data_IF_683439481455
#
_entry.id   IF_683439481455
#
_cell.length_a   1.000
_cell.length_b   1.000
_cell.length_c   1.000
_cell.angle_alpha   90.00
_cell.angle_beta   90.00
_cell.angle_gamma   90.00
#
_symmetry.space_group_name_H-M   'P 1'
#
loop_
_entity.id
_entity.type
_entity.pdbx_description
1 polymer ?
#
# COMPACT_ATOMS: atom_id res chain seq x y z
N UNK A 1 -4.36 -25.02 14.01
CA UNK A 1 -4.67 -24.02 13.23
C UNK A 1 -4.64 -24.48 11.82
N UNK A 2 -5.53 -24.80 11.19
CA UNK A 2 -5.72 -25.23 9.96
C UNK A 2 -4.95 -24.34 8.95
N UNK A 3 -3.96 -24.84 7.88
CA UNK A 3 -3.64 -23.77 7.06
C UNK A 3 -4.70 -23.47 6.60
N UNK A 4 -5.05 -21.78 6.53
CA UNK A 4 -5.46 -21.34 5.24
C UNK A 4 -4.94 -21.30 3.82
N UNK A 5 -5.70 -22.44 3.18
CA UNK A 5 -5.46 -22.21 1.94
C UNK A 5 -6.05 -21.20 1.11
N UNK A 6 -5.09 -19.92 1.46
CA UNK A 6 -5.42 -18.68 0.97
C UNK A 6 -4.84 -18.47 -0.36
N UNK A 7 -5.53 -19.28 -1.83
CA UNK A 7 -4.93 -19.45 -3.07
C UNK A 7 -5.89 -17.71 -3.86
N UNK A 8 -5.25 -16.48 -2.85
CA UNK A 8 -4.83 -15.56 -3.61
C UNK A 8 -3.61 -14.83 -4.13
N UNK A 9 -3.74 -14.49 -5.52
CA UNK A 9 -3.22 -14.47 -6.52
C UNK A 9 -1.41 -14.29 -6.32
N UNK A 10 -0.70 -15.26 -6.94
CA UNK A 10 0.90 -15.02 -7.11
C UNK A 10 1.45 -13.45 -7.44
N UNK A 11 2.02 -12.97 -6.77
CA UNK A 11 3.14 -11.89 -7.10
C UNK A 11 4.13 -12.66 -8.09
N UNK A 12 4.06 -12.00 -9.04
CA UNK A 12 5.39 -12.37 -10.08
C UNK A 12 6.02 -11.29 -10.68
N UNK A 13 6.93 -11.26 -9.79
CA UNK A 13 8.11 -9.96 -9.95
C UNK A 13 8.85 -10.63 -11.40
N UNK A 14 8.82 -10.13 -12.47
CA UNK A 14 10.03 -10.13 -13.74
C UNK A 14 10.91 -9.47 -14.06
N UNK A 15 10.73 -8.12 -13.95
CA UNK A 15 11.04 -6.95 -14.48
C UNK A 15 12.12 -6.33 -13.21
N UNK A 16 12.98 -5.88 -13.97
CA UNK A 16 14.43 -5.34 -13.66
C UNK A 16 15.46 -3.80 -13.76
N UNK A 17 14.76 -2.92 -13.34
CA UNK A 17 15.61 -1.48 -13.93
C UNK A 17 16.04 -1.02 -12.80
N UNK A 18 17.45 -1.10 -12.04
CA UNK A 18 17.92 -0.52 -11.42
C UNK A 18 18.24 0.71 -11.59
N UNK A 19 18.33 1.76 -12.31
CA UNK A 19 18.02 3.11 -13.34
C UNK A 19 17.01 3.73 -13.20
N UNK A 20 15.76 3.20 -12.99
CA UNK A 20 14.50 3.57 -13.61
C UNK A 20 14.65 3.26 -15.21
N UNK A 21 13.84 4.24 -16.10
CA UNK A 21 13.21 4.14 -17.21
C UNK A 21 14.49 5.16 -18.21
N UNK A 22 15.87 4.77 -18.60
CA UNK A 22 16.33 5.81 -19.29
C UNK A 22 15.50 6.47 -20.30
N UNK A 23 14.93 6.01 -21.13
CA UNK A 23 14.03 6.67 -22.61
C UNK A 23 13.09 7.90 -22.04
N UNK A 24 12.94 8.10 -20.55
CA UNK A 24 12.08 8.75 -19.99
C UNK A 24 12.70 10.47 -19.56
N UNK A 25 13.99 10.20 -19.20
CA UNK A 25 15.42 11.44 -18.79
C UNK A 25 15.04 11.45 -17.76
N UNK A 26 16.15 12.52 -16.92
CA UNK A 26 16.14 12.52 -15.31
C UNK A 26 16.20 13.95 -14.95
N UNK A 27 15.27 14.00 -13.74
CA UNK A 27 15.32 13.22 -12.72
C UNK A 27 14.06 12.78 -13.16
N UNK A 28 13.74 11.68 -12.50
CA UNK A 28 12.13 11.18 -13.10
C UNK A 28 12.33 10.40 -11.80
N UNK A 29 10.60 9.95 -11.65
CA UNK A 29 9.62 9.58 -10.61
C UNK A 29 8.80 8.53 -10.52
N UNK A 30 9.55 6.96 -10.37
CA UNK A 30 8.75 6.05 -10.79
C UNK A 30 7.93 4.93 -10.01
N UNK A 31 6.46 4.64 -10.20
CA UNK A 31 5.40 3.75 -8.99
C UNK A 31 6.20 2.58 -10.04
N UNK A 32 6.14 1.69 -8.62
CA UNK A 32 6.31 0.19 -8.74
C UNK A 32 5.01 -0.87 -8.14
N UNK A 33 4.90 -1.56 -8.56
CA UNK A 33 4.15 -2.75 -8.13
C UNK A 33 4.83 -4.44 -8.15
N UNK A 34 4.95 -4.92 -7.67
CA UNK A 34 5.42 -6.73 -7.60
C UNK A 34 3.97 -7.36 -8.35
N UNK A 35 2.63 -6.66 -8.15
CA UNK A 35 1.59 -7.49 -8.00
C UNK A 35 0.96 -7.25 -9.62
N UNK A 36 0.30 -8.27 -9.99
CA UNK A 36 -0.06 -8.54 -11.65
C UNK A 36 -1.26 -7.51 -11.90
N UNK A 37 -1.77 -7.53 -12.68
CA UNK A 37 -2.90 -6.36 -13.00
C UNK A 37 -4.68 -7.26 -12.66
N UNK A 38 -4.54 -7.55 -11.65
CA UNK A 38 -5.52 -8.59 -11.11
C UNK A 38 -5.92 -8.44 -9.64
N UNK A 39 -6.82 -7.81 -9.81
CA UNK A 39 -7.81 -7.07 -8.16
C UNK A 39 -7.66 -8.41 -7.56
N UNK A 40 -7.76 -8.14 -6.37
CA UNK A 40 -8.00 -8.64 -4.56
C UNK A 40 -9.13 -9.12 -4.92
N UNK A 41 -9.74 -10.48 -4.99
CA UNK A 41 -10.83 -10.94 -4.69
C UNK A 41 -11.48 -10.40 -3.32
N UNK A 42 -12.46 -9.77 -3.08
CA UNK A 42 -12.45 -8.91 -1.79
C UNK A 42 -13.76 -9.95 -1.50
N UNK A 43 -14.39 -10.32 -2.41
CA UNK A 43 -15.43 -11.65 -1.49
C UNK A 43 -14.84 -12.96 -0.89
N UNK A 44 -13.64 -13.21 -1.15
CA UNK A 44 -12.54 -14.19 -0.55
C UNK A 44 -12.16 -13.88 0.54
N UNK A 45 -11.82 -12.90 0.39
CA UNK A 45 -10.99 -11.80 1.82
C UNK A 45 -12.14 -11.54 3.06
N UNK A 46 -13.25 -11.28 2.48
CA UNK A 46 -14.59 -11.21 3.58
C UNK A 46 -15.12 -12.53 4.19
N UNK A 47 -15.17 -13.73 2.89
CA UNK A 47 -15.48 -14.99 3.98
C UNK A 47 -14.70 -15.60 4.71
N UNK A 48 -13.35 -15.26 4.62
CA UNK A 48 -12.54 -15.33 5.48
C UNK A 48 -12.99 -14.76 6.72
N UNK A 49 -12.94 -13.19 6.94
CA UNK A 49 -13.34 -12.64 7.89
C UNK A 49 -14.43 -12.87 8.52
N UNK A 50 -15.70 -13.16 7.34
CA UNK A 50 -16.65 -13.43 8.30
C UNK A 50 -16.62 -14.88 8.89
N UNK A 51 -15.94 -15.82 8.47
CA UNK A 51 -15.88 -17.49 9.00
C UNK A 51 -14.67 -17.10 10.48
N UNK A 52 -13.95 -15.94 10.62
CA UNK A 52 -13.66 -15.72 11.81
C UNK A 52 -14.04 -14.73 12.68
N UNK A 53 -14.84 -13.56 12.44
CA UNK A 53 -16.28 -13.19 13.10
C UNK A 53 -16.77 -14.66 13.47
N UNK A 54 -17.22 -15.40 12.66
CA UNK A 54 -18.64 -15.99 13.39
C UNK A 54 -18.13 -17.34 14.50
N UNK A 55 -17.17 -17.50 14.48
CA UNK A 55 -16.75 -18.32 16.31
C UNK A 55 -17.02 -17.76 17.09
N UNK A 56 -17.50 -16.40 17.29
CA UNK A 56 -17.99 -15.53 18.06
C UNK A 56 -19.27 -14.97 18.35
N UNK A 57 -20.58 -15.24 19.43
CA UNK A 57 -21.55 -14.39 19.30
C UNK A 57 -21.84 -13.28 18.77
N UNK A 58 -22.87 -12.48 18.22
CA UNK A 58 -22.59 -11.34 17.72
C UNK A 58 -22.66 -10.29 19.06
N UNK A 59 -23.13 -10.37 19.78
CA UNK A 59 -22.88 -9.47 21.20
C UNK A 59 -21.49 -9.11 21.90
N UNK A 60 -20.77 -10.38 21.81
CA UNK A 60 -19.00 -10.46 21.50
C UNK A 60 -18.22 -9.70 20.74
N UNK A 61 -18.34 -8.42 20.72
CA UNK A 61 -17.90 -7.48 19.63
C UNK A 61 -16.48 -7.19 20.02
N UNK A 62 -15.73 -7.23 21.35
CA UNK A 62 -14.34 -7.29 21.11
C UNK A 62 -13.22 -8.46 20.72
N UNK A 63 -14.28 -9.60 21.00
CA UNK A 63 -13.72 -11.04 20.33
C UNK A 63 -13.80 -11.24 18.97
N UNK A 64 -14.88 -10.44 18.34
CA UNK A 64 -15.32 -10.63 16.73
C UNK A 64 -13.75 -9.89 16.06
N UNK A 65 -13.81 -8.26 16.78
CA UNK A 65 -13.33 -7.71 16.43
C UNK A 65 -11.53 -8.16 16.14
N UNK A 66 -11.33 -8.60 17.13
CA UNK A 66 -10.00 -9.55 17.57
C UNK A 66 -9.37 -10.03 16.58
N UNK A 67 -10.65 -11.26 16.19
CA UNK A 67 -9.87 -12.28 15.37
C UNK A 67 -10.09 -12.04 14.13
N UNK A 68 -10.97 -10.94 13.62
CA UNK A 68 -10.69 -10.56 12.27
C UNK A 68 -9.71 -9.68 11.89
N UNK A 69 -9.57 -8.56 13.41
CA UNK A 69 -7.70 -7.72 13.42
C UNK A 69 -6.72 -9.11 12.90
N UNK A 70 -6.69 -10.31 13.41
CA UNK A 70 -5.57 -11.47 13.25
C UNK A 70 -5.70 -11.80 12.29
N UNK A 71 -6.87 -11.89 11.41
CA UNK A 71 -6.81 -13.10 10.35
C UNK A 71 -6.52 -11.33 9.35
N UNK A 72 -6.86 -10.22 8.82
CA UNK A 72 -6.81 -9.21 8.39
C UNK A 72 -5.01 -9.58 8.39
N UNK A 73 -4.53 -8.77 9.37
CA UNK A 73 -2.78 -9.21 10.05
C UNK A 73 -2.36 -10.06 9.20
N UNK A 74 -2.94 -11.46 8.95
CA UNK A 74 -2.42 -13.24 8.22
C UNK A 74 -2.25 -12.95 6.96
N UNK A 75 -3.75 -12.21 6.27
CA UNK A 75 -3.84 -11.46 4.96
C UNK A 75 -2.61 -11.08 4.60
N UNK A 76 -2.42 -9.70 5.17
CA UNK A 76 -1.16 -8.71 4.59
C UNK A 76 -0.25 -9.37 5.04
N UNK A 77 0.02 -10.31 5.84
CA UNK A 77 1.65 -10.21 6.15
C UNK A 77 2.09 -11.88 5.08
N UNK A 78 1.11 -12.53 4.55
CA UNK A 78 1.67 -13.71 3.68
C UNK A 78 1.84 -13.25 2.62
N UNK A 79 2.24 -11.75 1.92
CA UNK A 79 2.70 -11.31 0.81
C UNK A 79 2.33 -11.15 -0.39
N UNK A 80 0.46 -12.19 -0.30
CA UNK A 80 0.22 -12.66 -1.34
C UNK A 80 -0.38 -11.10 -1.85
N UNK A 81 -1.11 -10.30 -1.38
CA UNK A 81 -1.48 -9.26 -1.80
C UNK A 81 -0.80 -8.06 -2.24
N UNK A 82 0.67 -8.37 -2.59
CA UNK A 82 1.52 -7.77 -3.50
C UNK A 82 1.96 -6.38 -2.46
N UNK A 83 2.92 -5.59 -3.19
CA UNK A 83 3.39 -4.18 -2.66
C UNK A 83 3.56 -3.02 -3.36
N UNK A 84 3.43 -2.03 -3.25
CA UNK A 84 3.95 -0.60 -4.34
C UNK A 84 4.70 -0.13 -3.33
N UNK A 85 5.84 0.84 -4.56
CA UNK A 85 6.18 1.55 -4.06
C UNK A 85 6.80 2.65 -5.21
N UNK A 86 7.48 4.06 -4.19
CA UNK A 86 7.85 4.86 -5.05
C UNK A 86 9.55 4.99 -5.05
N UNK A 87 9.90 5.08 -6.41
CA UNK A 87 11.55 5.79 -6.28
C UNK A 87 11.83 7.01 -7.03
N UNK A 88 12.36 8.06 -6.64
CA UNK A 88 12.87 9.00 -7.74
C UNK A 88 14.51 9.00 -7.97
N UNK A 89 15.01 8.60 -8.90
CA UNK A 89 16.37 8.67 -10.03
C UNK A 89 16.62 10.19 -9.97
N UNK A 90 17.90 10.33 -9.33
CA UNK A 90 17.63 11.50 -9.97
C UNK A 90 18.84 11.59 -10.99
N UNK A 91 19.59 10.35 -11.52
CA UNK A 91 20.58 10.32 -12.70
C UNK A 91 20.24 9.08 -13.32
N UNK A 92 20.65 8.68 -14.10
CA UNK A 92 20.67 7.49 -14.99
C UNK A 92 22.16 6.86 -14.53
N UNK A 93 22.88 7.24 -13.03
CA UNK A 93 23.96 6.50 -12.07
C UNK A 93 23.54 5.68 -10.93
N UNK A 94 23.99 3.76 -11.28
CA UNK A 94 23.14 3.27 -10.07
C UNK A 94 23.94 4.02 -8.85
N UNK A 95 22.26 3.65 -7.78
CA UNK A 95 22.69 4.76 -6.37
C UNK A 95 22.17 5.98 -6.47
N UNK A 96 22.42 6.69 -7.32
CA UNK A 96 21.92 7.81 -7.56
C UNK A 96 20.21 8.08 -7.23
N UNK A 97 19.73 7.92 -6.48
CA UNK A 97 18.20 7.60 -6.40
C UNK A 97 17.78 7.58 -4.70
N UNK A 98 16.32 8.16 -4.66
CA UNK A 98 15.89 8.47 -3.54
C UNK A 98 14.19 7.70 -3.28
N UNK A 99 14.51 6.30 -2.37
CA UNK A 99 13.06 5.29 -2.42
C UNK A 99 12.31 5.82 -1.75
N UNK A 100 10.77 5.85 -1.37
CA UNK A 100 9.76 6.08 -0.44
C UNK A 100 9.00 4.64 -0.54
N UNK A 101 9.50 4.36 1.19
CA UNK A 101 8.47 2.95 0.88
C UNK A 101 7.08 3.25 2.05
N UNK A 102 6.22 2.53 2.32
CA UNK A 102 4.98 2.52 3.55
C UNK A 102 4.89 1.03 4.03
N UNK A 103 5.51 0.57 5.23
CA UNK A 103 5.41 -0.81 5.90
C UNK A 103 5.19 -1.03 7.29
N UNK A 104 4.91 -1.89 7.83
CA UNK A 104 4.07 -2.26 8.83
C UNK A 104 4.18 -1.50 10.25
N UNK A 105 5.38 -2.03 10.91
CA UNK A 105 5.76 -1.34 12.13
C UNK A 105 6.41 -0.09 11.97
N UNK A 106 6.39 0.64 10.64
CA UNK A 106 7.50 1.60 10.63
C UNK A 106 6.08 2.52 10.14
N UNK A 107 5.34 2.37 9.77
CA UNK A 107 4.94 3.65 8.50
C UNK A 107 5.97 3.78 7.26
N UNK A 108 5.94 5.31 6.77
CA UNK A 108 7.26 5.95 5.96
C UNK A 108 8.52 5.48 6.44
N UNK A 109 9.02 4.65 5.61
CA UNK A 109 10.27 4.78 5.40
C UNK A 109 11.20 5.11 3.90
N UNK A 110 12.36 5.87 4.51
CA UNK A 110 13.00 6.59 3.18
C UNK A 110 13.79 5.49 3.12
N UNK A 111 14.60 5.36 1.74
CA UNK A 111 15.79 4.10 1.37
C UNK A 111 15.87 3.09 1.84
N UNK A 112 14.68 2.31 2.30
CA UNK A 112 14.76 0.98 2.80
C UNK A 112 15.40 0.03 2.00
N UNK A 113 16.51 -0.35 2.78
CA UNK A 113 17.29 -1.17 1.76
C UNK A 113 17.51 -2.71 2.36
N UNK A 114 16.97 -2.63 3.83
CA UNK A 114 17.42 -3.83 5.08
C UNK A 114 16.48 -5.25 3.95
N UNK A 115 16.36 -6.38 4.65
CA UNK A 115 16.21 -7.54 4.00
C UNK A 115 14.53 -7.65 4.58
N UNK A 116 14.15 -6.43 5.75
CA UNK A 116 12.90 -6.95 6.02
C UNK A 116 12.44 -5.86 5.45
N UNK A 117 12.58 -4.53 4.85
CA UNK A 117 12.06 -3.99 4.02
C UNK A 117 12.99 -2.86 2.72
N UNK A 118 12.78 -3.77 1.53
CA UNK A 118 13.57 -3.84 0.57
C UNK A 118 12.52 -3.10 -0.73
N UNK A 119 13.18 -1.76 -0.70
CA UNK A 119 12.36 -0.78 -1.83
C UNK A 119 13.46 -0.33 -2.92
N UNK A 120 14.38 -0.61 -2.80
CA UNK A 120 15.36 -0.23 -3.23
C UNK A 120 15.16 -0.79 -4.58
N UNK A 121 16.44 0.33 -5.44
CA UNK A 121 16.28 0.26 -6.88
C UNK A 121 16.01 -1.31 -7.94
N UNK A 122 16.93 -2.42 -7.13
CA UNK A 122 17.23 -3.63 -7.35
C UNK A 122 16.02 -4.22 -7.26
N UNK A 123 15.37 -3.89 -6.14
CA UNK A 123 13.93 -4.88 -6.41
C UNK A 123 13.49 -5.18 -7.24
N UNK A 124 12.66 -6.65 -8.34
CA UNK A 124 12.30 -6.76 -9.31
C UNK A 124 10.25 -6.14 -8.57
N UNK A 125 10.00 -6.19 -9.85
CA UNK A 125 8.52 -5.54 -10.08
C UNK A 125 7.66 -6.02 -11.25
N UNK A 126 6.55 -6.20 -11.60
CA UNK A 126 5.90 -6.95 -12.49
C UNK A 126 5.26 -5.33 -13.01
N UNK A 127 5.65 -4.44 -12.81
CA UNK A 127 4.98 -3.21 -13.53
C UNK A 127 5.51 -2.00 -12.97
N UNK A 128 6.25 -0.80 -13.70
CA UNK A 128 6.56 0.33 -13.84
C UNK A 128 5.62 1.37 -14.26
N UNK A 129 5.84 2.60 -14.22
CA UNK A 129 5.42 3.80 -14.66
C UNK A 129 6.86 5.20 -13.94
N UNK A 130 7.67 5.41 -15.04
CA UNK A 130 8.42 6.54 -14.93
C UNK A 130 7.71 7.87 -15.56
N UNK A 131 8.01 9.08 -14.78
CA UNK A 131 7.72 10.79 -15.39
C UNK A 131 9.21 11.31 -15.22
N UNK A 132 9.27 12.37 -16.19
CA UNK A 132 10.31 13.11 -15.88
C UNK A 132 9.59 14.30 -14.93
N UNK A 133 10.45 14.42 -14.10
CA UNK A 133 10.28 15.54 -13.03
C UNK A 133 10.90 16.63 -13.28
N UNK A 134 9.42 17.71 -13.84
CA UNK A 134 10.15 19.07 -14.22
C UNK A 134 10.12 20.41 -13.50
N UNK A 135 9.25 19.77 -12.45
CA UNK A 135 8.74 20.86 -11.65
C UNK A 135 9.41 20.50 -10.31
N UNK A 136 10.35 21.74 -9.84
CA UNK A 136 11.27 21.77 -8.61
C UNK A 136 10.89 21.67 -7.37
N UNK A 137 9.19 22.27 -7.04
CA UNK A 137 8.29 21.57 -5.94
C UNK A 137 7.98 19.97 -5.45
N UNK A 138 8.49 19.26 -6.51
CA UNK A 138 8.50 17.65 -6.42
C UNK A 138 10.09 16.92 -6.47
N UNK A 139 10.99 17.92 -6.38
CA UNK A 139 12.25 16.98 -5.94
C UNK A 139 12.14 16.56 -4.31
N UNK A 140 13.18 15.14 -4.11
CA UNK A 140 12.93 14.74 -2.96
C UNK A 140 12.45 15.38 -1.35
N UNK A 141 13.54 16.45 -1.65
CA UNK A 141 13.64 17.40 -0.07
C UNK A 141 12.04 18.05 -0.21
N UNK A 142 11.54 18.71 -0.97
CA UNK A 142 9.93 19.21 -1.37
C UNK A 142 9.13 18.70 -0.76
N UNK A 143 9.03 17.25 -1.54
CA UNK A 143 8.39 16.04 -0.78
C UNK A 143 8.16 15.51 0.45
N UNK A 144 9.56 15.79 1.03
CA UNK A 144 9.70 15.70 2.31
C UNK A 144 9.19 16.32 3.65
N UNK A 145 8.98 17.45 3.06
CA UNK A 145 8.85 18.61 3.99
C UNK A 145 7.31 19.36 3.72
N UNK A 146 6.69 18.46 2.56
CA UNK A 146 5.22 18.62 2.45
C UNK A 146 4.37 17.94 2.14
N UNK A 147 4.16 17.10 0.78
CA UNK A 147 3.46 16.33 0.72
C UNK A 147 3.41 14.91 1.73
N UNK A 148 5.18 14.29 2.04
CA UNK A 148 4.88 13.13 2.76
C UNK A 148 4.12 13.25 4.16
N UNK A 149 4.96 14.04 5.18
CA UNK A 149 3.67 14.75 5.92
C UNK A 149 2.62 14.76 6.35
N UNK A 150 2.13 15.40 5.12
CA UNK A 150 0.55 15.79 4.97
C UNK A 150 -0.33 13.90 5.33
N UNK A 151 0.01 13.33 4.11
CA UNK A 151 0.35 11.84 4.34
C UNK A 151 0.48 10.87 5.06
N UNK A 152 1.40 11.24 6.12
CA UNK A 152 1.89 10.75 7.33
C UNK A 152 0.62 10.85 8.31
N UNK A 153 0.27 12.27 8.31
CA UNK A 153 -0.60 12.38 9.48
C UNK A 153 -1.87 11.70 9.20
N UNK A 154 -2.44 11.68 8.03
CA UNK A 154 -3.82 11.13 7.12
C UNK A 154 -3.65 9.65 7.74
N UNK A 155 -2.78 9.08 7.88
CA UNK A 155 -2.54 7.57 7.87
C UNK A 155 -2.79 7.54 9.78
N UNK A 156 -2.17 8.17 10.17
CA UNK A 156 -2.33 8.58 11.71
C UNK A 156 -3.12 8.69 12.63
N UNK A 157 -3.67 9.19 11.95
CA UNK A 157 -5.45 9.89 12.32
C UNK A 157 -6.31 8.51 12.01
N UNK A 158 -6.17 7.97 10.91
CA UNK A 158 -6.82 6.90 10.98
C UNK A 158 -6.58 5.35 11.73
N UNK A 159 -5.11 5.65 11.66
CA UNK A 159 -4.57 4.29 12.96
C UNK A 159 -5.48 4.54 14.52
N UNK A 160 -5.28 6.48 14.83
CA UNK A 160 -5.96 6.22 15.96
C UNK A 160 -7.18 6.20 16.37
N UNK A 161 -8.10 6.66 14.33
CA UNK A 161 -9.53 6.10 14.91
C UNK A 161 -9.79 4.84 15.05
N UNK A 162 -9.00 3.66 14.63
CA UNK A 162 -8.74 2.76 14.69
C UNK A 162 -8.11 1.59 15.80
N UNK A 163 -8.18 2.72 16.66
CA UNK A 163 -7.49 2.31 18.26
C UNK A 163 -6.32 1.92 17.75
N UNK A 164 -5.23 1.82 17.62
CA UNK A 164 -4.26 1.64 16.98
C UNK A 164 -2.97 1.94 18.06
N UNK A 165 -2.18 1.84 18.63
CA UNK A 165 -0.97 2.51 19.22
C UNK A 165 0.56 2.44 18.10
N UNK A 166 0.51 4.05 18.16
CA UNK A 166 1.49 4.33 16.69
C UNK A 166 2.96 4.70 17.51
N UNK A 167 4.17 3.94 17.12
CA UNK A 167 5.25 4.32 17.69
C UNK A 167 5.61 5.16 17.65
N UNK A 168 5.65 5.87 16.16
CA UNK A 168 6.30 7.55 15.55
C UNK A 168 5.27 7.88 14.76
N UNK A 169 4.66 8.84 15.40
CA UNK A 169 3.24 9.58 14.72
C UNK A 169 4.05 10.37 13.56
N UNK A 170 5.51 10.79 13.43
CA UNK A 170 6.06 12.04 12.46
C UNK A 170 5.93 10.48 10.96
N UNK A 171 6.02 9.37 11.04
CA UNK A 171 5.87 8.77 10.13
C UNK A 171 4.50 8.03 9.60
N UNK A 172 3.80 8.20 10.72
CA UNK A 172 2.26 7.88 10.15
C UNK A 172 1.94 6.58 10.55
N UNK A 173 1.04 5.83 10.20
CA UNK A 173 0.99 4.33 10.70
C UNK A 173 0.21 3.59 9.39
N UNK A 174 0.88 2.54 9.26
CA UNK A 174 0.32 1.29 8.18
C UNK A 174 -1.01 1.11 8.81
N UNK A 175 -1.90 0.45 8.28
CA UNK A 175 -3.33 0.17 8.45
C UNK A 175 -3.53 -0.70 7.24
N UNK A 176 -4.94 -1.80 7.49
CA UNK A 176 -5.11 -2.34 6.12
C UNK A 176 -5.93 -1.38 5.09
N UNK A 177 -6.02 0.42 5.32
CA UNK A 177 -6.42 1.29 4.78
C UNK A 177 -5.76 2.07 3.83
N UNK A 178 -4.60 2.43 4.68
CA UNK A 178 -3.46 3.65 4.50
C UNK A 178 -2.30 2.64 4.47
N UNK A 179 -2.25 1.79 3.53
CA UNK A 179 -1.50 0.82 3.10
C UNK A 179 -0.16 1.21 1.99
N UNK A 180 0.95 0.35 1.86
CA UNK A 180 1.91 0.63 0.87
C UNK A 180 1.16 1.13 -0.58
N UNK A 181 0.22 0.62 -1.44
CA UNK A 181 -0.31 0.98 -2.33
C UNK A 181 -1.37 2.31 -1.84
N UNK A 182 -1.84 2.52 -0.36
CA UNK A 182 -2.33 4.21 -0.80
C UNK A 182 -1.43 5.08 -0.67
N UNK A 183 -0.33 4.99 -0.17
CA UNK A 183 0.49 5.28 -0.01
C UNK A 183 1.36 6.10 -1.55
N UNK A 184 1.77 5.16 -2.21
CA UNK A 184 2.38 5.62 -3.22
C UNK A 184 1.29 6.03 -4.28
N UNK A 185 0.14 5.22 -4.63
CA UNK A 185 -0.88 5.64 -4.94
C UNK A 185 -1.33 7.51 -4.82
N UNK A 186 -1.56 7.70 -3.80
CA UNK A 186 -0.92 9.86 -3.33
C UNK A 186 -0.56 9.70 -3.50
N UNK A 187 0.54 9.42 -3.07
CA UNK A 187 1.83 10.36 -3.68
C UNK A 187 2.32 10.45 -5.12
N UNK A 188 1.77 9.52 -5.98
CA UNK A 188 1.83 9.76 -7.66
C UNK A 188 0.70 10.61 -7.53
N UNK A 189 -0.36 10.65 -7.37
CA UNK A 189 -1.70 11.78 -8.21
C UNK A 189 -1.27 12.96 -7.38
N UNK A 190 -0.60 12.92 -6.28
CA UNK A 190 -0.32 14.61 -5.83
C UNK A 190 0.97 15.24 -6.67
N UNK A 191 1.42 14.56 -7.75
CA UNK A 191 2.78 15.56 -8.17
C UNK A 191 2.39 15.32 -9.38
N UNK A 192 2.01 13.98 -9.97
CA UNK A 192 1.34 14.03 -11.87
C UNK A 192 -0.05 14.45 -11.66
N UNK A 193 -0.05 14.80 -13.35
CA UNK A 193 -1.61 15.30 -13.73
C UNK A 193 -2.03 13.65 -14.17
N UNK A 194 -0.87 12.25 -13.83
CA UNK A 194 -1.96 11.05 -14.40
C UNK A 194 -2.43 10.69 -13.14
N UNK A 195 -3.75 10.33 -12.90
CA UNK A 195 -4.64 9.51 -11.90
C UNK A 195 -4.49 8.38 -11.81
N UNK A 196 -3.62 8.00 -11.21
CA UNK A 196 -3.94 6.49 -11.07
C UNK A 196 -5.17 5.86 -10.40
N UNK A 197 -5.83 4.80 -10.53
CA UNK A 197 -6.75 4.64 -9.65
C UNK A 197 -6.46 3.40 -9.04
N UNK A 198 -6.51 3.20 -7.60
CA UNK A 198 -5.30 1.92 -6.95
C UNK A 198 -6.77 1.51 -5.81
N UNK A 199 -7.61 2.60 -5.51
CA UNK A 199 -8.52 2.03 -4.90
C UNK A 199 -9.67 1.17 -5.69
N UNK A 200 -10.38 -0.08 -4.91
CA UNK A 200 -12.06 -0.63 -5.03
C UNK A 200 -12.47 -0.36 -4.19
N UNK A 201 -13.59 -0.12 -4.01
CA UNK A 201 -15.26 -0.43 -3.78
C UNK A 201 -14.91 -1.38 -2.33
N UNK A 202 -15.55 -0.68 -1.19
CA UNK A 202 -15.72 -1.53 -0.11
C UNK A 202 -17.08 -0.95 0.49
N UNK A 203 -18.17 -2.02 0.70
CA UNK A 203 -19.07 -1.46 1.69
C UNK A 203 -18.49 -2.13 3.32
N UNK A 204 -17.73 -1.21 4.02
CA UNK A 204 -17.58 -1.23 5.36
C UNK A 204 -18.42 -1.39 6.40
N UNK A 205 -19.81 -0.50 5.78
CA UNK A 205 -21.03 -0.35 6.84
C UNK A 205 -21.62 -1.58 6.57
N UNK A 206 -21.82 -2.95 5.98
CA UNK A 206 -22.33 -3.73 5.92
C UNK A 206 -21.60 -4.43 6.62
N UNK A 207 -20.39 -4.89 6.98
CA UNK A 207 -19.52 -5.14 8.29
C UNK A 207 -19.35 -5.05 9.30
N UNK A 208 -19.43 -3.78 9.50
CA UNK A 208 -18.99 -2.82 10.83
C UNK A 208 -19.64 -3.75 11.95
N UNK A 209 -20.87 -4.19 12.12
CA UNK A 209 -21.41 -5.34 13.54
C UNK A 209 -21.13 -6.14 13.20
N UNK A 210 -21.31 -6.87 12.36
CA UNK A 210 -20.65 -8.45 12.08
C UNK A 210 -19.31 -8.57 12.58
N UNK A 211 -18.56 -7.84 12.38
CA UNK A 211 -16.94 -7.86 12.25
C UNK A 211 -17.06 -7.59 13.81
N UNK A 212 -17.52 -6.54 14.58
CA UNK A 212 -17.28 -5.59 15.95
C UNK A 212 -16.39 -4.96 15.71
N UNK A 213 -16.11 -3.66 14.26
CA UNK A 213 -15.60 -2.88 14.02
C UNK A 213 -16.28 -1.75 13.87
N UNK A 214 -17.02 -1.17 14.44
CA UNK A 214 -17.72 0.10 14.77
C UNK A 214 -17.19 1.09 13.80
N UNK A 215 -16.19 1.36 13.60
CA UNK A 215 -14.88 2.51 12.42
C UNK A 215 -15.41 2.21 10.92
N UNK A 216 -15.34 0.92 10.83
CA UNK A 216 -15.63 0.35 9.76
C UNK A 216 -16.63 0.64 8.33
N UNK A 217 -18.01 1.41 9.37
CA UNK A 217 -18.58 1.70 8.93
C UNK A 217 -18.16 3.45 8.03
N UNK A 218 -17.34 3.64 8.20
CA UNK A 218 -16.97 5.00 7.21
C UNK A 218 -15.98 4.27 6.17
N UNK A 219 -15.65 3.18 5.99
CA UNK A 219 -14.39 3.23 5.11
C UNK A 219 -15.86 2.71 3.66
N UNK A 220 -15.33 3.29 2.75
CA UNK A 220 -16.21 2.77 1.24
C UNK A 220 -15.11 2.18 0.10
N UNK A 221 -13.72 2.23 0.47
CA UNK A 221 -12.67 2.15 -0.18
C UNK A 221 -11.64 1.70 0.56
N UNK A 222 -10.92 0.58 -0.63
CA UNK A 222 -9.62 0.24 0.44
C UNK A 222 -8.79 -0.31 -0.88
N UNK A 223 -7.01 0.33 -0.64
CA UNK A 223 -6.24 0.42 -1.97
C UNK A 223 -5.78 -1.07 -1.95
N UNK A 224 -5.42 -1.30 -3.37
CA UNK A 224 -5.02 -2.74 -4.05
C UNK A 224 -4.51 -2.60 -4.79
N UNK A 225 -3.03 -3.07 -4.70
CA UNK A 225 -1.67 -3.47 -5.38
C UNK A 225 -2.19 -4.11 -7.07
N UNK A 226 -3.28 -4.76 -7.10
CA UNK A 226 -3.73 -5.53 -8.26
C UNK A 226 -4.46 -4.19 -9.03
N UNK A 227 -5.05 -3.54 -8.33
CA UNK A 227 -5.94 -2.32 -9.19
C UNK A 227 -4.80 -1.09 -9.43
N UNK A 228 -3.98 -0.94 -8.79
CA UNK A 228 -2.64 -0.24 -8.97
C UNK A 228 -1.99 -0.78 -10.80
N UNK A 229 -1.78 -2.33 -10.34
CA UNK A 229 -1.35 -2.63 -11.99
C UNK A 229 -1.93 -2.51 -13.08
N UNK A 230 -3.40 -3.13 -12.73
CA UNK A 230 -4.38 -2.53 -13.75
C UNK A 230 -4.55 -1.00 -14.42
N UNK A 231 -4.60 0.16 -13.45
CA UNK A 231 -4.49 1.18 -13.94
C UNK A 231 -2.80 1.85 -14.49
N UNK A 232 -2.21 1.12 -13.78
CA UNK A 232 -0.41 1.54 -14.60
C UNK A 232 -0.75 1.10 -16.02
N UNK A 233 -1.09 -0.29 -16.47
CA UNK A 233 -1.63 -0.85 -17.61
C UNK A 233 -2.17 -0.66 -18.81
N UNK A 234 -3.16 0.63 -18.37
CA UNK A 234 -3.32 1.71 -19.08
C UNK A 234 -2.76 2.51 -19.81
N UNK A 235 -2.32 2.97 -19.03
CA UNK A 235 -1.59 4.45 -19.18
C UNK A 235 -0.50 3.90 -20.40
N UNK A 236 -0.77 4.49 -21.53
CA UNK A 236 0.22 4.37 -22.71
C UNK A 236 1.04 5.63 -22.74
#
# INVERSE_FOLDING_TARGET
>A
MSNLDISIMSVTPDKYAPIGDPTVGYPQLCIRTNRTAERTNLDEVIKILDAAADQYPIHEKEKRAKVVMEALVTIFSSGNLGHAWIIIFNSDKKGDYTSYAYHGDHGFVKNADSEEINDSPERKFYIQRCIRLTNPEHCPDKLEQTIIPSLNRKSYLMAKLMGMTVKNPANGAYTPINNCTWFAGELWNSITDEQLIYEQAFNGAAHAEKWGIDYLALITKIADPGMLAESLSKIK
#
